data_IF_807129995971
#
_entry.id   IF_807129995971
#
_cell.length_a   1.000
_cell.length_b   1.000
_cell.length_c   1.000
_cell.angle_alpha   90.00
_cell.angle_beta   90.00
_cell.angle_gamma   90.00
#
_symmetry.space_group_name_H-M   'P 1'
#
loop_
_entity.id
_entity.type
_entity.pdbx_description
1 polymer ?
#
# COMPACT_ATOMS: atom_id res chain seq x y z
N UNK A 1 -2.57 22.30 21.54
CA UNK A 1 -2.95 21.26 20.42
C UNK A 1 -1.71 20.40 20.74
N UNK A 2 -0.27 21.30 20.74
CA UNK A 2 0.88 20.08 20.50
C UNK A 2 0.47 18.93 21.46
N UNK A 3 0.23 18.92 22.94
CA UNK A 3 -0.37 18.04 23.62
C UNK A 3 -0.66 16.40 23.07
N UNK A 4 -1.70 16.68 21.96
CA UNK A 4 -2.97 15.75 21.42
C UNK A 4 -2.18 14.82 20.54
N UNK A 5 -0.86 15.40 19.83
CA UNK A 5 0.14 14.44 18.93
C UNK A 5 0.86 14.06 19.79
N UNK A 6 1.86 14.43 20.82
CA UNK A 6 2.57 13.91 21.26
C UNK A 6 2.10 12.86 22.99
N UNK A 7 0.74 12.63 22.84
CA UNK A 7 0.13 11.95 23.40
C UNK A 7 0.06 10.96 22.40
N UNK A 8 -0.88 10.58 21.23
CA UNK A 8 -0.43 9.97 20.05
C UNK A 8 0.56 9.29 19.84
N UNK A 9 2.15 9.87 19.48
CA UNK A 9 3.53 9.42 19.46
C UNK A 9 3.43 8.61 20.59
N UNK A 10 3.63 9.13 22.38
CA UNK A 10 3.22 8.03 22.95
C UNK A 10 2.58 7.00 22.99
N UNK A 11 1.68 6.71 22.99
CA UNK A 11 0.21 5.78 22.97
C UNK A 11 0.92 5.02 22.02
N UNK A 12 1.36 5.51 20.46
CA UNK A 12 1.70 4.33 19.52
C UNK A 12 3.22 4.06 20.08
N UNK A 13 4.03 4.45 20.57
CA UNK A 13 4.96 3.69 21.15
C UNK A 13 4.91 3.18 22.46
N UNK A 14 4.04 3.26 23.34
CA UNK A 14 3.80 2.37 24.36
C UNK A 14 3.18 0.93 23.85
N UNK A 15 2.29 1.19 22.78
CA UNK A 15 1.51 -0.27 22.34
C UNK A 15 2.19 -0.69 21.46
N UNK A 16 2.85 -0.48 21.09
CA UNK A 16 4.01 -1.02 20.01
C UNK A 16 4.97 -2.00 21.18
N UNK A 17 5.16 -1.36 22.04
CA UNK A 17 6.37 -1.72 22.84
C UNK A 17 5.81 -3.05 24.03
N UNK A 18 4.37 -3.14 23.99
CA UNK A 18 3.49 -4.03 24.62
C UNK A 18 2.84 -5.04 23.63
N UNK A 19 3.56 -4.87 22.18
CA UNK A 19 3.14 -5.78 21.19
C UNK A 19 1.50 -5.56 21.20
N UNK A 20 0.63 -4.83 21.51
CA UNK A 20 -0.98 -4.51 21.61
C UNK A 20 -0.97 -4.31 20.13
N UNK A 21 -0.70 -4.54 18.77
CA UNK A 21 -0.34 -4.29 17.37
C UNK A 21 -2.58 -4.30 17.14
N UNK A 22 -3.62 -4.64 17.61
CA UNK A 22 -4.71 -4.64 17.49
C UNK A 22 -5.34 -3.68 18.15
N UNK A 23 -4.97 -2.89 19.25
CA UNK A 23 -5.14 -1.85 19.95
C UNK A 23 -4.94 -0.99 19.43
N UNK A 24 -3.60 -0.71 18.74
CA UNK A 24 -2.79 0.06 18.20
C UNK A 24 -3.90 0.54 16.90
N UNK A 25 -3.92 -0.77 16.07
CA UNK A 25 -4.85 -0.49 15.13
C UNK A 25 -6.17 0.43 14.98
N UNK A 26 -6.72 -0.09 16.18
CA UNK A 26 -8.18 0.83 16.56
C UNK A 26 -7.65 2.52 17.15
N UNK A 27 -6.59 2.39 17.64
CA UNK A 27 -6.38 3.86 18.58
C UNK A 27 -6.04 4.65 17.11
N UNK A 28 -5.39 4.42 16.31
CA UNK A 28 -4.80 4.83 14.55
C UNK A 28 -6.05 4.98 14.18
N UNK A 29 -6.99 4.59 13.92
CA UNK A 29 -8.51 4.31 13.00
C UNK A 29 -9.46 6.01 13.61
N UNK A 30 -9.30 5.82 15.37
CA UNK A 30 -9.68 6.83 16.09
C UNK A 30 -8.89 8.21 15.31
N UNK A 31 -7.73 7.91 15.46
CA UNK A 31 -7.00 9.02 15.74
C UNK A 31 -6.78 10.27 14.44
N UNK A 32 -7.41 9.38 13.25
CA UNK A 32 -7.90 9.80 11.72
C UNK A 32 -7.42 11.30 11.36
N UNK A 33 -8.94 11.51 11.83
CA UNK A 33 -9.17 13.30 12.48
C UNK A 33 -8.72 14.06 13.14
N UNK A 34 -7.49 13.61 13.78
CA UNK A 34 -6.88 14.59 14.68
C UNK A 34 -5.50 14.59 14.06
N UNK A 35 -5.20 13.69 13.06
CA UNK A 35 -4.02 13.68 12.13
C UNK A 35 -4.26 14.91 11.44
N UNK A 36 -5.17 14.67 10.60
CA UNK A 36 -6.02 15.41 9.21
C UNK A 36 -5.89 16.97 10.07
N UNK A 37 -6.37 17.05 11.11
CA UNK A 37 -6.02 18.86 11.59
C UNK A 37 -4.87 19.37 11.88
N UNK A 38 -4.06 18.11 12.21
CA UNK A 38 -2.39 18.71 12.42
C UNK A 38 -1.15 18.37 11.35
N UNK A 39 -1.41 18.57 10.46
CA UNK A 39 -1.04 18.23 8.95
C UNK A 39 1.02 18.88 9.13
N UNK A 40 0.54 20.64 9.88
CA UNK A 40 1.91 21.21 9.90
C UNK A 40 3.34 20.47 10.80
N UNK A 41 2.44 19.50 11.62
CA UNK A 41 3.12 19.04 12.66
C UNK A 41 3.71 17.57 12.33
N UNK A 42 2.72 16.92 10.89
CA UNK A 42 3.31 15.66 10.98
C UNK A 42 4.61 14.61 10.22
N UNK A 43 5.64 16.07 9.64
CA UNK A 43 6.56 15.49 9.64
C UNK A 43 7.80 15.58 10.48
N UNK A 44 7.50 16.14 11.51
CA UNK A 44 7.85 16.14 13.31
C UNK A 44 7.77 15.03 13.90
N UNK A 45 6.17 14.66 13.77
CA UNK A 45 5.94 12.97 14.15
C UNK A 45 6.67 12.00 13.58
N UNK A 46 6.60 11.43 12.29
CA UNK A 46 7.39 10.73 11.28
C UNK A 46 9.01 10.96 11.36
N UNK A 47 9.62 12.28 11.78
CA UNK A 47 10.74 12.02 12.67
C UNK A 47 10.84 11.31 13.64
N UNK A 48 9.92 11.38 15.10
CA UNK A 48 9.51 10.70 15.97
C UNK A 48 9.49 9.67 16.25
N UNK A 49 9.03 8.97 14.94
CA UNK A 49 8.87 7.52 14.89
C UNK A 49 9.88 6.55 14.00
N UNK A 50 9.87 5.77 14.73
CA UNK A 50 10.89 4.59 14.55
C UNK A 50 9.99 3.67 13.41
N UNK A 51 10.72 3.52 12.00
CA UNK A 51 10.03 2.74 11.31
C UNK A 51 9.64 1.53 11.46
N UNK A 52 10.50 0.44 12.04
CA UNK A 52 10.68 -1.16 11.82
C UNK A 52 9.53 -1.11 13.41
N UNK A 53 9.89 -0.20 14.58
CA UNK A 53 8.92 -0.33 15.42
C UNK A 53 7.64 -0.06 15.76
N UNK A 54 7.35 1.08 14.67
CA UNK A 54 6.40 1.94 15.16
C UNK A 54 5.81 1.66 13.70
N UNK A 55 5.72 0.92 12.70
CA UNK A 55 5.21 1.02 11.63
C UNK A 55 3.66 1.33 11.37
N UNK A 56 2.62 0.49 12.41
CA UNK A 56 1.41 1.22 11.72
C UNK A 56 1.61 2.48 12.39
N UNK A 57 2.22 3.44 13.13
CA UNK A 57 1.85 4.87 13.34
C UNK A 57 2.75 5.65 12.20
N UNK A 58 3.30 5.10 11.85
CA UNK A 58 4.42 5.51 10.34
C UNK A 58 3.16 5.63 9.07
N UNK A 59 2.69 4.74 9.03
CA UNK A 59 1.59 3.98 7.93
C UNK A 59 0.08 4.96 7.78
N UNK A 60 -0.17 5.22 9.32
CA UNK A 60 -1.47 6.16 9.68
C UNK A 60 -1.32 7.53 9.09
N UNK A 61 -0.21 8.02 9.43
CA UNK A 61 0.57 9.19 9.09
C UNK A 61 1.00 9.94 7.92
N UNK A 62 1.27 8.83 6.93
CA UNK A 62 1.72 8.56 5.67
C UNK A 62 0.12 8.42 5.06
N UNK A 63 -0.53 7.78 5.28
CA UNK A 63 -1.62 7.80 4.46
C UNK A 63 -3.08 8.87 4.59
N UNK A 64 -2.70 9.49 6.21
CA UNK A 64 -3.24 10.88 5.99
C UNK A 64 -2.36 11.91 5.46
N UNK A 65 -1.43 12.09 5.18
CA UNK A 65 -0.63 12.95 4.21
C UNK A 65 -0.90 12.87 2.73
N UNK A 66 -1.07 11.66 2.20
CA UNK A 66 -1.45 11.04 0.98
C UNK A 66 -2.88 11.39 0.77
N UNK A 67 -3.95 11.50 1.36
CA UNK A 67 -5.10 11.66 1.06
C UNK A 67 -5.83 12.98 1.39
N UNK A 68 -4.40 13.99 1.26
CA UNK A 68 -5.02 15.42 0.96
C UNK A 68 -5.20 15.91 -0.25
N UNK A 69 -6.04 16.80 -0.54
CA UNK A 69 -6.38 16.84 -1.79
C UNK A 69 -5.54 17.61 -2.66
N UNK A 70 -4.18 18.38 -1.80
CA UNK A 70 -3.16 18.96 -2.47
C UNK A 70 -1.96 18.68 -1.81
N UNK A 71 -0.83 17.84 -2.29
CA UNK A 71 0.23 17.47 -2.12
C UNK A 71 1.24 18.29 -2.21
N UNK A 72 2.06 19.29 -1.26
CA UNK A 72 2.79 20.66 -1.54
C UNK A 72 4.03 19.95 -2.08
N UNK A 73 4.46 18.84 -1.59
CA UNK A 73 5.72 18.42 -1.99
C UNK A 73 5.51 16.46 -2.43
N UNK A 74 5.40 16.64 -3.42
CA UNK A 74 4.87 15.02 -3.90
C UNK A 74 5.99 14.18 -3.86
N UNK A 75 7.51 15.28 -4.06
CA UNK A 75 8.66 13.79 -4.17
C UNK A 75 9.60 13.60 -2.56
N UNK A 76 8.66 14.59 -2.18
CA UNK A 76 9.14 14.67 -0.07
C UNK A 76 8.49 13.10 -0.09
N UNK A 77 7.24 13.20 -0.03
CA UNK A 77 6.30 12.29 0.50
C UNK A 77 6.28 10.98 -0.28
N UNK A 78 6.90 10.91 -1.73
CA UNK A 78 7.14 9.73 -2.35
C UNK A 78 8.03 9.01 -2.18
N UNK A 79 9.38 9.56 -1.25
CA UNK A 79 10.67 9.35 -0.75
C UNK A 79 10.05 8.73 0.19
N UNK A 80 9.33 9.12 1.33
CA UNK A 80 9.27 8.98 2.56
C UNK A 80 8.02 7.41 2.55
N UNK A 81 7.26 7.26 1.37
CA UNK A 81 6.63 6.48 1.39
C UNK A 81 7.46 5.03 0.88
N UNK A 82 7.99 5.41 0.31
CA UNK A 82 9.31 4.64 -0.80
C UNK A 82 9.98 3.90 0.39
N UNK A 83 10.85 4.60 1.39
CA UNK A 83 11.37 4.04 2.66
C UNK A 83 10.61 3.31 3.34
N UNK A 84 9.34 4.10 3.70
CA UNK A 84 8.33 2.94 4.18
C UNK A 84 7.91 2.22 4.22
N UNK A 85 7.60 1.81 2.47
CA UNK A 85 7.51 0.42 2.30
C UNK A 85 8.43 -0.52 2.13
N UNK A 86 10.06 0.25 2.29
CA UNK A 86 11.35 -0.68 2.22
C UNK A 86 11.38 -1.59 3.59
N UNK A 87 11.20 -0.29 4.40
CA UNK A 87 11.80 -0.68 5.97
C UNK A 87 10.99 -1.23 6.84
N UNK A 88 9.40 -1.22 6.38
CA UNK A 88 8.53 -1.70 7.38
C UNK A 88 8.55 -3.33 7.96
N UNK A 89 8.01 -3.28 8.79
CA UNK A 89 7.88 -4.60 9.35
C UNK A 89 6.19 -5.25 8.82
N UNK A 90 6.50 -6.22 8.18
CA UNK A 90 5.40 -7.07 7.63
C UNK A 90 4.36 -7.87 8.51
N UNK A 91 4.85 -7.86 9.52
CA UNK A 91 4.05 -8.42 10.50
C UNK A 91 2.93 -7.58 11.16
N UNK A 92 3.03 -6.35 11.82
CA UNK A 92 2.90 -5.15 11.84
C UNK A 92 1.77 -4.87 10.29
N UNK A 93 2.15 -4.66 9.17
CA UNK A 93 1.33 -4.39 8.48
C UNK A 93 0.28 -4.97 7.86
N UNK A 94 0.30 -6.75 8.49
CA UNK A 94 -0.77 -7.75 8.47
C UNK A 94 -1.52 -7.28 9.33
N UNK A 95 -1.55 -6.22 10.32
CA UNK A 95 -2.77 -5.65 10.97
C UNK A 95 -3.71 -4.74 10.82
N UNK A 96 -3.15 -4.28 9.72
CA UNK A 96 -3.43 -3.09 8.95
C UNK A 96 -3.57 -3.51 7.56
N UNK A 97 -3.87 -4.27 6.87
CA UNK A 97 -3.85 -4.61 5.35
C UNK A 97 -4.54 -3.14 4.53
N UNK A 98 -5.92 -3.37 5.36
CA UNK A 98 -6.56 -2.10 4.78
C UNK A 98 -6.25 -0.78 4.11
N UNK A 99 -5.73 -0.30 5.19
CA UNK A 99 -4.81 1.13 5.51
C UNK A 99 -3.56 0.94 4.51
N UNK A 100 -2.63 -0.20 4.50
CA UNK A 100 -1.79 -0.68 3.75
C UNK A 100 -1.59 -0.65 1.90
N UNK A 101 -2.60 -1.13 1.93
CA UNK A 101 -3.41 -1.31 0.40
C UNK A 101 -4.22 -0.17 -0.03
N UNK A 102 -4.56 0.48 1.24
CA UNK A 102 -5.03 2.26 0.63
C UNK A 102 -3.67 3.05 0.12
N UNK A 103 -3.01 3.09 1.00
CA UNK A 103 -1.29 3.78 0.91
C UNK A 103 -1.46 3.66 -0.75
N UNK A 104 -1.31 2.30 -0.80
CA UNK A 104 -0.52 1.59 -2.26
C UNK A 104 -1.55 2.29 -3.24
N UNK A 105 -2.74 1.97 -3.30
CA UNK A 105 -4.06 2.03 -3.93
C UNK A 105 -3.51 4.42 -4.28
N UNK A 106 -3.51 5.06 -3.17
CA UNK A 106 -2.89 6.37 -3.56
C UNK A 106 -2.15 6.61 -4.07
N UNK A 107 -1.21 6.21 -4.03
CA UNK A 107 0.66 6.21 -4.64
C UNK A 107 0.30 5.90 -6.22
N UNK A 108 -0.37 4.91 -6.75
CA UNK A 108 -0.70 4.70 -7.84
C UNK A 108 -1.44 5.44 -8.42
N UNK A 109 -2.37 5.59 -8.18
CA UNK A 109 -3.44 6.90 -8.88
C UNK A 109 -2.84 8.43 -8.73
N UNK A 110 -1.85 9.00 -7.65
CA UNK A 110 -0.77 9.88 -7.52
C UNK A 110 0.62 9.82 -9.06
N UNK A 111 1.18 8.49 -9.35
CA UNK A 111 1.67 8.06 -10.11
C UNK A 111 1.31 8.05 -11.77
N UNK A 112 0.28 7.70 -11.48
CA UNK A 112 -0.70 7.72 -13.37
C UNK A 112 -1.02 9.07 -12.92
N UNK A 113 -1.71 10.13 -12.17
CA UNK A 113 -1.64 11.50 -12.80
C UNK A 113 -0.66 11.92 -13.17
N UNK A 114 0.47 11.90 -12.74
CA UNK A 114 2.00 12.47 -12.80
C UNK A 114 2.16 12.12 -14.07
N UNK A 115 2.05 11.03 -14.69
CA UNK A 115 2.70 9.91 -15.97
C UNK A 115 3.91 9.51 -15.66
N UNK A 116 4.06 9.10 -14.39
CA UNK A 116 5.03 8.63 -13.56
C UNK A 116 5.13 7.22 -13.03
N UNK A 117 4.44 6.03 -14.42
CA UNK A 117 4.33 5.17 -13.60
C UNK A 117 5.20 4.23 -12.99
N UNK A 118 6.89 4.31 -13.80
CA UNK A 118 7.69 3.08 -14.16
C UNK A 118 8.10 3.40 -12.58
N UNK A 119 7.74 4.29 -11.65
CA UNK A 119 8.50 4.37 -10.43
C UNK A 119 7.54 3.75 -9.40
N UNK A 120 6.53 3.08 -9.35
CA UNK A 120 5.69 3.07 -8.53
C UNK A 120 5.69 1.37 -8.28
N UNK A 121 6.15 0.64 -9.48
CA UNK A 121 6.44 -0.43 -10.08
C UNK A 121 7.59 -1.32 -8.69
N UNK A 122 8.47 -0.88 -8.72
CA UNK A 122 9.42 -1.46 -7.43
C UNK A 122 8.93 -1.57 -6.02
N UNK A 123 8.31 -0.47 -5.79
CA UNK A 123 7.68 -0.28 -4.69
C UNK A 123 6.35 -1.01 -4.76
N UNK A 124 5.74 -1.43 -5.65
CA UNK A 124 4.30 -2.31 -5.29
C UNK A 124 4.58 -3.43 -5.15
N UNK A 125 5.97 -4.01 -5.72
CA UNK A 125 6.74 -5.32 -5.82
C UNK A 125 6.95 -5.39 -4.17
N UNK A 126 7.09 -4.73 -3.47
CA UNK A 126 7.89 -4.84 -2.50
C UNK A 126 6.89 -4.86 -1.53
N UNK A 127 5.38 -3.84 -1.41
CA UNK A 127 4.27 -3.79 -1.08
C UNK A 127 3.76 -5.61 -0.66
N UNK A 128 3.30 -6.08 -2.25
CA UNK A 128 3.18 -7.16 -2.04
C UNK A 128 3.65 -8.63 -1.61
N UNK A 129 4.84 -7.84 -1.35
CA UNK A 129 5.76 -9.01 -0.54
C UNK A 129 5.67 -8.98 0.52
N UNK A 130 5.77 -7.93 1.85
CA UNK A 130 5.07 -7.37 2.55
C UNK A 130 4.10 -8.09 3.64
N UNK A 131 2.84 -7.98 2.40
CA UNK A 131 1.43 -7.89 2.68
C UNK A 131 1.15 -9.82 2.92
N UNK A 132 1.71 -10.21 1.31
CA UNK A 132 1.24 -11.93 1.60
C UNK A 132 1.80 -12.38 2.44
N UNK A 133 0.80 -13.47 2.73
CA UNK A 133 1.37 -14.56 3.81
C UNK A 133 1.79 -15.68 2.65
N UNK A 134 1.25 -16.17 1.74
CA UNK A 134 2.02 -17.07 0.38
C UNK A 134 2.19 -16.61 -0.72
N UNK A 135 2.76 -16.67 -1.75
CA UNK A 135 3.32 -16.47 -2.95
C UNK A 135 1.59 -16.83 -3.85
N UNK A 136 1.17 -17.64 -3.67
CA UNK A 136 -0.22 -17.66 -3.77
C UNK A 136 -1.55 -17.03 -3.65
N UNK A 137 -1.33 -16.04 -3.07
CA UNK A 137 -2.21 -14.79 -2.42
C UNK A 137 -3.01 -13.53 -2.90
N UNK A 138 -3.62 -13.80 -3.69
CA UNK A 138 -3.89 -12.27 -4.65
C UNK A 138 -4.06 -11.23 -3.70
N UNK A 139 -3.48 -10.39 -3.48
CA UNK A 139 -3.83 -9.05 -2.51
C UNK A 139 -4.43 -7.55 -3.81
N UNK A 140 -5.24 -6.67 -3.13
CA UNK A 140 -5.44 -6.00 -4.01
C UNK A 140 -4.54 -4.66 -5.23
N UNK A 141 -3.57 -4.41 -4.41
CA UNK A 141 -2.03 -3.95 -4.72
C UNK A 141 -1.55 -4.75 -6.13
N UNK A 142 -2.24 -6.16 -6.63
CA UNK A 142 -1.67 -6.83 -7.83
C UNK A 142 -2.34 -5.93 -8.87
N UNK A 143 -4.09 -5.38 -8.69
CA UNK A 143 -4.20 -4.85 -9.46
C UNK A 143 -3.84 -3.23 -10.19
N UNK A 144 -3.03 -3.16 -9.33
CA UNK A 144 -2.15 -1.62 -8.72
C UNK A 144 -1.00 -1.99 -9.74
N UNK A 145 -0.49 -2.68 -9.60
CA UNK A 145 1.19 -3.28 -9.89
C UNK A 145 1.01 -3.43 -11.48
N UNK A 146 0.29 -4.28 -11.62
CA UNK A 146 -0.45 -4.55 -13.53
C UNK A 146 -0.76 -3.49 -13.93
N UNK A 147 -1.48 -2.36 -13.49
CA UNK A 147 -1.73 -1.39 -13.80
C UNK A 147 -0.70 -0.12 -14.46
N UNK A 148 0.00 0.14 -13.49
CA UNK A 148 1.60 0.43 -13.48
C UNK A 148 2.76 -0.05 -14.54
N UNK A 149 2.35 -1.55 -14.69
CA UNK A 149 3.32 -1.98 -15.63
C UNK A 149 2.17 -1.98 -17.37
N UNK A 150 1.09 -2.09 -17.70
CA UNK A 150 0.84 -1.51 -18.58
C UNK A 150 1.03 -0.40 -18.78
N UNK A 151 0.61 0.90 -17.89
CA UNK A 151 0.93 2.68 -18.33
C UNK A 151 2.37 2.55 -18.55
N UNK A 152 3.13 1.86 -18.14
CA UNK A 152 4.61 2.21 -17.88
C UNK A 152 5.27 1.31 -19.13
N UNK A 153 4.20 0.87 -19.91
CA UNK A 153 4.26 -0.50 -21.01
C UNK A 153 5.82 -0.97 -20.73
N UNK A 154 5.68 -1.93 -19.74
CA UNK A 154 7.24 -2.36 -18.99
C UNK A 154 6.35 -4.09 -18.21
N UNK A 155 6.26 -4.79 -18.82
CA UNK A 155 5.53 -6.06 -18.66
C UNK A 155 5.91 -6.97 -17.39
N UNK A 156 7.57 -6.64 -17.72
CA UNK A 156 8.00 -8.05 -16.94
C UNK A 156 8.13 -7.43 -15.55
N UNK A 157 7.88 -6.80 -15.31
CA UNK A 157 8.10 -6.65 -13.42
C UNK A 157 6.71 -7.40 -13.25
N UNK A 158 5.51 -7.89 -13.73
CA UNK A 158 4.19 -8.37 -13.37
C UNK A 158 4.46 -9.95 -13.68
N UNK A 159 5.10 -10.16 -14.55
CA UNK A 159 4.74 -11.55 -14.69
C UNK A 159 5.14 -12.88 -13.91
N UNK A 160 6.20 -12.34 -12.71
CA UNK A 160 6.17 -13.38 -11.86
C UNK A 160 5.31 -13.79 -10.90
N UNK A 161 4.15 -12.57 -10.46
CA UNK A 161 2.83 -12.82 -10.23
C UNK A 161 1.58 -13.72 -11.22
N UNK A 162 1.91 -12.99 -12.14
CA UNK A 162 0.63 -13.41 -13.42
C UNK A 162 0.96 -15.17 -13.40
N UNK A 163 2.22 -15.45 -13.60
CA UNK A 163 2.23 -16.59 -13.84
C UNK A 163 2.23 -17.75 -13.16
N UNK A 164 2.26 -17.36 -11.65
CA UNK A 164 1.46 -18.32 -10.45
C UNK A 164 -0.16 -18.33 -10.45
N UNK A 165 -0.73 -19.61 -10.06
CA UNK A 165 -2.13 -19.06 -10.34
C UNK A 165 -2.29 -19.05 -8.80
N UNK A 166 -3.61 -17.96 -8.50
CA UNK A 166 -3.66 -17.38 -7.22
C UNK A 166 -4.68 -18.18 -6.58
N UNK A 167 -4.92 -19.18 -5.58
CA UNK A 167 -5.13 -19.92 -5.06
C UNK A 167 -5.87 -19.72 -3.43
N UNK A 168 -5.20 -18.17 -3.17
CA UNK A 168 -5.96 -17.43 -2.48
C UNK A 168 -6.34 -16.17 -1.83
N UNK A 169 -7.16 -15.80 -1.46
CA UNK A 169 -7.32 -14.24 -1.29
C UNK A 169 -7.24 -13.18 -0.08
N UNK A 170 -6.61 -12.21 0.00
CA UNK A 170 -5.97 -11.70 0.98
C UNK A 170 -6.85 -10.93 1.75
N UNK A 171 -7.71 -11.35 2.48
CA UNK A 171 -8.85 -10.60 3.08
C UNK A 171 -8.48 -9.11 3.75
N UNK A 172 -8.40 -7.86 2.94
CA UNK A 172 -8.51 -6.76 3.73
C UNK A 172 -9.31 -6.28 4.42
N UNK A 173 -9.11 -6.13 5.99
CA UNK A 173 -9.78 -6.09 6.80
C UNK A 173 -11.17 -6.98 6.84
N UNK A 174 -11.31 -8.18 5.85
CA UNK A 174 -12.20 -9.06 6.37
C UNK A 174 -13.82 -9.02 4.85
N UNK A 175 -12.93 -8.12 4.05
CA UNK A 175 -13.43 -7.93 2.68
C UNK A 175 -12.29 -7.88 1.71
N UNK A 176 -13.17 -8.36 0.55
CA UNK A 176 -11.58 -8.20 -0.69
C UNK A 176 -12.89 -7.48 -1.73
N UNK A 177 -12.37 -6.52 -2.45
CA UNK A 177 -13.41 -5.95 -3.37
C UNK A 177 -12.94 -6.68 -4.75
N UNK A 178 -14.53 -6.70 -5.25
CA UNK A 178 -14.60 -7.86 -6.61
C UNK A 178 -13.99 -6.89 -7.67
N UNK A 179 -13.65 -5.73 -7.58
CA UNK A 179 -13.27 -4.53 -8.23
C UNK A 179 -11.93 -5.00 -8.66
N UNK A 180 -10.90 -4.75 -7.65
CA UNK A 180 -9.78 -5.56 -7.51
C UNK A 180 -9.25 -6.88 -8.39
N UNK A 181 -10.34 -7.70 -7.60
CA UNK A 181 -10.05 -9.46 -8.62
C UNK A 181 -10.21 -9.14 -9.83
N UNK A 182 -11.12 -8.05 -10.58
CA UNK A 182 -11.49 -7.97 -12.05
C UNK A 182 -10.83 -7.29 -12.65
N UNK A 183 -10.01 -6.11 -11.95
CA UNK A 183 -8.74 -5.41 -12.32
C UNK A 183 -7.69 -6.52 -12.98
N UNK A 184 -7.28 -7.16 -11.93
CA UNK A 184 -5.97 -7.88 -12.06
C UNK A 184 -5.89 -8.98 -12.92
N UNK A 185 -7.41 -9.73 -13.18
CA UNK A 185 -7.65 -10.70 -14.25
C UNK A 185 -7.82 -9.70 -15.96
N UNK A 186 -8.46 -8.86 -16.18
CA UNK A 186 -8.58 -7.77 -17.21
C UNK A 186 -6.99 -7.48 -17.31
N UNK A 187 -6.14 -6.78 -16.69
CA UNK A 187 -5.06 -6.31 -16.73
C UNK A 187 -4.09 -7.65 -17.08
N UNK A 188 -3.81 -8.30 -16.48
CA UNK A 188 -3.37 -10.15 -16.55
C UNK A 188 -3.15 -10.34 -18.17
N UNK A 189 -4.94 -10.08 -18.37
CA UNK A 189 -5.01 -10.51 -20.01
C UNK A 189 -4.36 -9.13 -20.88
N UNK A 190 -4.36 -8.09 -20.88
CA UNK A 190 -3.74 -7.46 -21.81
C UNK A 190 -2.51 -6.92 -21.36
N UNK A 191 -1.49 -7.69 -20.69
CA UNK A 191 -0.22 -7.70 -20.62
C UNK A 191 -0.09 -8.76 -21.39
N UNK A 192 -0.65 -9.91 -21.16
CA UNK A 192 -0.39 -11.38 -22.16
C UNK A 192 -0.48 -11.23 -23.43
N UNK A 193 -1.40 -9.75 -23.86
CA UNK A 193 -1.96 -9.82 -25.22
C UNK A 193 -1.03 -8.93 -25.59
N UNK A 194 -0.53 -8.19 -24.98
CA UNK A 194 1.21 -7.57 -25.38
C UNK A 194 2.11 -8.24 -25.46
N UNK A 195 2.38 -9.19 -25.02
CA UNK A 195 3.25 -10.44 -24.93
C UNK A 195 3.24 -11.23 -26.16
N UNK A 196 1.52 -11.03 -27.10
CA UNK A 196 1.50 -12.12 -28.20
C UNK A 196 1.62 -13.18 -27.27
N UNK A 197 1.17 -13.43 -26.26
CA UNK A 197 0.66 -14.94 -25.34
C UNK A 197 -0.58 -15.12 -25.60
N UNK A 198 -1.17 -15.45 -26.17
CA UNK A 198 -2.55 -15.10 -26.78
C UNK A 198 -3.34 -16.40 -25.99
N UNK A 199 -3.00 -17.63 -25.85
CA UNK A 199 -3.25 -18.69 -24.88
C UNK A 199 -4.18 -18.16 -23.62
N UNK A 200 -2.27 -17.70 -22.78
CA UNK A 200 -3.19 -17.13 -21.41
C UNK A 200 -3.32 -16.23 -21.45
N UNK A 201 -3.86 -15.22 -21.93
CA UNK A 201 -4.10 -13.82 -22.46
C UNK A 201 -5.81 -14.33 -22.44
N UNK A 202 -6.39 -15.49 -23.06
CA UNK A 202 -7.95 -15.71 -23.11
C UNK A 202 -7.83 -16.87 -21.88
N UNK A 203 -7.16 -17.35 -21.27
CA UNK A 203 -7.61 -17.82 -20.12
C UNK A 203 -7.64 -17.08 -18.42
N UNK A 204 -7.19 -15.28 -18.76
CA UNK A 204 -7.10 -14.41 -17.74
C UNK A 204 -8.39 -13.62 -18.03
N UNK A 205 -8.97 -13.86 -19.37
CA UNK A 205 -10.12 -12.71 -19.86
C UNK A 205 -11.01 -13.75 -19.52
N UNK A 206 -11.54 -15.05 -19.15
CA UNK A 206 -12.40 -16.23 -18.95
C UNK A 206 -12.59 -15.93 -17.25
N UNK A 207 -11.99 -15.26 -16.63
CA UNK A 207 -12.19 -15.77 -15.25
C UNK A 207 -12.76 -14.47 -14.72
#
# INVERSE_FOLDING_TARGET
MASALEQFVNSVRQLSAQGQMTQLCELINKSGELLAKNLSHLDTVLGALDVQEHSLGVLAVLFVKFSMPSVPDFETLFSQVQLFISTCNGEHIRYATDTFAGLCHQLTNALVERKQPLRGIGILKQAIDKMQMNTNQLTSIHADLCQLCLLAKCFKPALPYLDVDMMDICKENGAYDAKHFLCYYYYGGMIYTGLKNFERALYFYEQ
#
